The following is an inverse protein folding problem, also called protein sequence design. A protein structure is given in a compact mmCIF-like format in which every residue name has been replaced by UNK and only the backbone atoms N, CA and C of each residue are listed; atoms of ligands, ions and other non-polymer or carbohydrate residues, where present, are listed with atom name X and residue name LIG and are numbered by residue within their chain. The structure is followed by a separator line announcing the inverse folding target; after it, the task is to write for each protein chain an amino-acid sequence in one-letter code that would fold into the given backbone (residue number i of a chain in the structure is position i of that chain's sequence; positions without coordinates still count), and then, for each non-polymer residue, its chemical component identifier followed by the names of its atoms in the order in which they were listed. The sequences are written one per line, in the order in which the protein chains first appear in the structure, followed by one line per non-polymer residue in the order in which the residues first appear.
data_IF_537266165647
#
_entry.id   IF_537266165647
#
_cell.length_a   1.000
_cell.length_b   1.000
_cell.length_c   1.000
_cell.angle_alpha   90.00
_cell.angle_beta   90.00
_cell.angle_gamma   90.00
#
_symmetry.space_group_name_H-M   'P 1'
#
loop_
_entity.id
_entity.type
_entity.pdbx_description
1 polymer ?
#
# COMPACT_ATOMS: atom_id res chain seq x y z
N UNK A 1 4.59 19.98 6.17
CA UNK A 1 5.83 18.82 5.90
C UNK A 1 4.75 17.80 4.94
N UNK A 2 3.53 17.20 5.75
CA UNK A 2 2.86 16.44 5.11
C UNK A 2 1.91 16.91 3.98
N UNK A 3 1.56 18.36 3.93
CA UNK A 3 0.53 18.89 3.04
C UNK A 3 1.35 18.90 1.99
N UNK A 4 2.43 19.37 1.67
CA UNK A 4 3.52 19.53 0.63
C UNK A 4 3.78 18.30 -0.06
N UNK A 5 4.29 17.04 1.19
CA UNK A 5 4.58 15.68 -0.25
C UNK A 5 3.40 15.23 -0.55
N UNK A 6 1.85 15.41 -0.37
CA UNK A 6 0.20 14.85 -0.55
C UNK A 6 0.24 15.52 -1.91
N UNK A 7 0.66 16.28 -1.82
CA UNK A 7 0.36 17.83 -3.55
C UNK A 7 0.75 16.91 -4.33
N UNK A 8 2.30 16.78 -4.08
CA UNK A 8 3.61 16.75 -4.68
C UNK A 8 2.96 15.38 -5.81
N UNK A 9 2.47 14.52 -4.55
CA UNK A 9 2.13 13.01 -4.94
C UNK A 9 1.34 12.50 -5.32
N UNK A 10 0.01 13.80 -5.37
CA UNK A 10 -1.17 13.91 -6.23
C UNK A 10 -0.74 14.67 -7.83
N UNK A 11 0.20 14.92 -7.46
CA UNK A 11 0.87 15.67 -8.41
C UNK A 11 1.19 14.53 -9.79
N UNK A 12 2.45 14.03 -9.23
CA UNK A 12 2.80 12.77 -9.61
C UNK A 12 1.85 11.78 -9.96
N UNK A 13 0.95 11.41 -9.35
CA UNK A 13 0.02 10.18 -10.38
C UNK A 13 -0.84 10.73 -10.87
N UNK A 14 -1.27 12.28 -11.12
CA UNK A 14 -2.44 12.90 -12.27
C UNK A 14 -1.04 13.06 -13.01
N UNK A 15 0.19 12.69 -13.43
CA UNK A 15 0.98 13.18 -14.27
C UNK A 15 1.48 11.25 -15.37
N UNK A 16 1.66 10.80 -14.07
CA UNK A 16 1.62 9.27 -14.68
C UNK A 16 0.49 8.91 -14.98
N UNK A 17 -0.72 8.90 -14.58
CA UNK A 17 -2.26 9.18 -15.36
C UNK A 17 -2.36 9.04 -16.69
N UNK A 18 -1.94 10.69 -16.70
CA UNK A 18 -1.89 11.36 -18.31
C UNK A 18 -0.96 10.75 -19.17
N UNK A 19 0.46 10.11 -18.71
CA UNK A 19 1.70 9.97 -19.51
C UNK A 19 1.26 8.27 -19.99
N UNK A 20 1.04 7.85 -19.45
CA UNK A 20 0.48 6.21 -19.68
C UNK A 20 -0.44 5.58 -19.96
N UNK A 21 -1.75 6.13 -19.63
CA UNK A 21 -2.87 6.23 -19.94
C UNK A 21 -3.47 5.49 -19.21
N UNK A 22 -5.06 5.61 -19.05
CA UNK A 22 -5.88 4.80 -17.70
C UNK A 22 -5.38 3.66 -17.99
N UNK A 23 -5.66 3.11 -19.16
CA UNK A 23 -5.87 1.41 -19.28
C UNK A 23 -4.34 0.71 -18.84
N UNK A 24 -3.01 1.02 -19.14
CA UNK A 24 -2.12 0.91 -18.94
C UNK A 24 -1.42 0.72 -17.23
N UNK A 25 -1.66 2.44 -17.07
CA UNK A 25 -1.84 2.48 -15.44
C UNK A 25 -2.33 1.40 -15.07
N UNK A 26 -3.55 0.76 -14.87
CA UNK A 26 -4.60 -0.31 -13.81
C UNK A 26 -3.93 -1.72 -14.34
N UNK A 27 -3.42 -1.68 -15.65
CA UNK A 27 -2.31 -3.13 -15.81
C UNK A 27 -1.75 -3.37 -14.57
N UNK A 28 -0.56 -2.80 -14.19
CA UNK A 28 0.20 -2.80 -13.67
C UNK A 28 -0.18 -2.37 -11.91
N UNK A 29 -0.11 -3.71 -10.91
CA UNK A 29 -0.19 -3.90 -10.03
C UNK A 29 0.18 -2.92 -9.02
N UNK A 30 1.64 -2.70 -9.27
CA UNK A 30 2.64 -1.73 -8.05
C UNK A 30 2.13 -0.06 -8.83
N UNK A 31 1.04 -0.03 -9.47
CA UNK A 31 0.95 1.33 -10.31
C UNK A 31 -0.46 1.61 -9.77
N UNK A 32 -1.23 0.35 -9.43
CA UNK A 32 -2.50 0.51 -8.41
C UNK A 32 -2.10 0.84 -6.87
N UNK A 33 -1.09 0.00 -6.54
CA UNK A 33 -0.93 0.31 -5.03
C UNK A 33 -0.16 1.51 -4.92
N UNK A 34 0.60 2.52 -5.66
CA UNK A 34 0.88 3.57 -5.60
C UNK A 34 -0.30 4.67 -5.76
N UNK A 35 -1.46 4.22 -6.58
CA UNK A 35 -2.37 5.19 -6.21
C UNK A 35 -3.37 5.25 -5.08
N UNK A 36 -3.68 3.93 -4.51
CA UNK A 36 -4.24 3.80 -3.39
C UNK A 36 -3.56 4.17 -2.23
N UNK A 37 -2.37 4.24 -1.90
CA UNK A 37 -1.49 4.63 -0.77
C UNK A 37 -1.86 6.72 -1.29
N UNK A 38 -1.54 7.06 -2.53
CA UNK A 38 -1.76 8.45 -2.72
C UNK A 38 -3.19 8.82 -2.19
N UNK A 39 -4.41 8.18 -2.80
CA UNK A 39 -5.73 8.22 -2.22
C UNK A 39 -5.71 8.19 -0.56
N UNK A 40 -5.22 7.29 -0.14
CA UNK A 40 -4.83 6.89 1.46
C UNK A 40 -4.42 8.09 2.52
N UNK A 41 -3.94 8.61 1.37
CA UNK A 41 -2.74 9.85 2.14
C UNK A 41 -3.80 11.29 1.89
N UNK A 42 -4.29 11.62 0.88
CA UNK A 42 -5.04 12.85 1.06
C UNK A 42 -6.34 12.52 1.90
N UNK A 43 -6.71 10.91 1.81
CA UNK A 43 -8.19 11.24 2.56
C UNK A 43 -7.56 11.13 4.36
N UNK A 44 -6.42 10.59 4.48
CA UNK A 44 -5.24 11.06 6.00
C UNK A 44 -5.38 12.56 5.85
N UNK A 45 -5.03 13.29 5.09
CA UNK A 45 -5.40 14.66 5.57
C UNK A 45 -6.49 15.57 5.69
N UNK A 46 -6.98 15.07 5.05
CA UNK A 46 -8.93 15.46 4.98
C UNK A 46 -9.50 15.13 6.06
N UNK A 47 -9.24 14.05 6.65
CA UNK A 47 -9.47 13.53 7.87
C UNK A 47 -8.99 14.29 9.15
N UNK A 48 -7.53 14.39 9.01
CA UNK A 48 -6.99 15.18 9.92
C UNK A 48 -7.60 16.56 9.97
N UNK A 49 -7.91 17.31 8.90
CA UNK A 49 -8.09 18.35 9.35
C UNK A 49 -9.83 18.87 9.51
N UNK A 50 -10.10 17.82 9.31
CA UNK A 50 -12.06 17.90 9.64
C UNK A 50 -11.95 17.15 11.20
N UNK A 51 -11.11 16.71 11.94
CA UNK A 51 -10.77 16.48 13.45
C UNK A 51 -11.00 17.65 14.70
N UNK A 52 -11.78 18.45 13.53
CA UNK A 52 -12.61 19.83 14.86
C UNK A 52 -13.56 18.45 15.81
N UNK A 53 -13.18 17.90 16.79
CA UNK A 53 -14.22 17.84 18.00
C UNK A 53 -14.97 16.57 18.29
N UNK A 54 -15.48 15.89 16.99
CA UNK A 54 -16.88 15.16 17.01
C UNK A 54 -16.59 13.65 16.88
N UNK A 55 -15.42 13.16 15.68
CA UNK A 55 -15.17 12.16 15.30
C UNK A 55 -14.42 10.97 16.62
N UNK A 56 -13.63 11.64 17.56
CA UNK A 56 -12.73 11.12 18.13
C UNK A 56 -13.54 9.87 19.08
N UNK A 57 -14.65 10.12 19.29
CA UNK A 57 -15.60 9.68 20.61
C UNK A 57 -16.28 8.30 19.61
N UNK A 58 -16.42 8.69 18.58
CA UNK A 58 -17.21 7.23 17.98
C UNK A 58 -16.29 6.35 17.64
N UNK A 59 -16.84 5.15 17.02
CA UNK A 59 -16.02 3.93 17.11
C UNK A 59 -15.17 3.83 15.85
N UNK A 60 -15.50 5.13 15.28
CA UNK A 60 -14.68 4.97 14.12
C UNK A 60 -13.54 5.71 13.71
N UNK A 61 -13.24 6.40 14.87
CA UNK A 61 -12.30 7.03 15.50
C UNK A 61 -10.68 5.84 15.50
N UNK A 62 -11.66 5.05 16.21
CA UNK A 62 -10.03 3.91 16.25
C UNK A 62 -9.91 3.25 14.66
N UNK A 63 -11.01 2.66 14.14
CA UNK A 63 -10.75 2.24 12.50
C UNK A 63 -9.89 2.79 12.21
N UNK A 64 -10.09 4.29 11.73
CA UNK A 64 -9.36 5.20 10.88
C UNK A 64 -8.22 5.53 11.73
N UNK A 65 -7.55 5.09 12.98
CA UNK A 65 -6.48 5.36 13.42
C UNK A 65 -5.54 3.97 12.86
N UNK A 66 -6.06 2.99 12.67
CA UNK A 66 -5.63 1.76 12.31
C UNK A 66 -5.05 1.76 11.25
N UNK A 67 -6.38 2.08 10.22
CA UNK A 67 -6.47 2.54 9.05
C UNK A 67 -4.91 3.51 8.45
N UNK A 68 -4.90 4.34 9.42
CA UNK A 68 -3.88 5.35 9.01
C UNK A 68 -2.49 4.90 9.29
N UNK A 69 -2.20 4.13 10.17
CA UNK A 69 -1.56 3.20 10.65
C UNK A 69 -0.84 2.58 9.76
N UNK A 70 -1.67 1.67 8.68
CA UNK A 70 -1.22 1.22 7.88
C UNK A 70 -0.91 1.90 6.44
N UNK A 71 -1.99 3.36 6.16
CA UNK A 71 -1.18 3.78 4.86
C UNK A 71 0.42 4.30 5.31
N UNK A 72 0.95 4.73 6.35
CA UNK A 72 1.64 4.92 6.78
C UNK A 72 3.28 3.91 7.01
N UNK A 73 2.49 2.61 7.22
CA UNK A 73 3.71 1.24 6.46
C UNK A 73 4.11 1.18 5.21
N UNK A 74 2.66 1.67 4.46
CA UNK A 74 2.48 1.48 2.83
C UNK A 74 3.15 2.46 2.40
N UNK A 75 3.10 3.88 3.05
CA UNK A 75 4.10 4.57 2.30
C UNK A 75 5.52 4.53 1.91
N UNK A 76 6.11 3.52 3.45
CA UNK A 76 7.81 3.04 3.38
C UNK A 76 7.96 2.27 2.67
N UNK A 77 6.53 1.63 2.19
CA UNK A 77 6.76 -0.02 1.32
C UNK A 77 6.89 0.62 -0.15
N UNK A 78 6.59 1.66 -0.23
CA UNK A 78 6.76 2.58 -1.96
C UNK A 78 8.09 2.94 -1.73
N UNK A 79 8.82 3.33 -0.77
CA UNK A 79 10.14 3.61 -0.96
C UNK A 79 10.66 2.31 -1.87
N UNK A 80 10.58 1.41 -0.45
CA UNK A 80 11.26 0.27 -1.72
C UNK A 80 10.96 -0.23 -2.86
N UNK A 81 9.54 0.37 -3.67
CA UNK A 81 9.30 0.01 -5.21
C UNK A 81 10.38 1.54 -5.48
N UNK A 82 10.34 2.22 -5.04
CA UNK A 82 11.34 3.33 -5.74
C UNK A 82 12.63 3.03 -5.93
N UNK A 83 13.00 2.05 -5.52
CA UNK A 83 14.45 1.29 -5.49
C UNK A 83 14.39 -0.06 -6.19
N UNK A 84 15.35 -0.09 -7.87
CA UNK A 84 14.85 -1.43 -8.65
C UNK A 84 15.45 -2.63 -7.94
N UNK A 85 16.41 -2.47 -7.23
CA UNK A 85 16.89 -3.13 -6.67
C UNK A 85 16.33 -4.06 -5.58
N UNK A 86 15.63 -3.71 -4.59
CA UNK A 86 14.52 -3.96 -3.80
C UNK A 86 13.12 -4.91 -4.51
N UNK A 87 12.60 -3.91 -5.67
CA UNK A 87 11.71 -4.71 -6.68
C UNK A 87 11.82 -5.82 -7.29
N UNK A 88 13.09 -6.29 -7.55
CA UNK A 88 13.86 -7.61 -8.33
C UNK A 88 13.69 -8.54 -7.15
N UNK A 89 13.74 -8.60 -5.68
CA UNK A 89 14.27 -9.02 -4.49
C UNK A 89 12.79 -9.38 -4.13
N UNK A 90 11.58 -9.04 -4.08
CA UNK A 90 10.19 -8.67 -3.78
C UNK A 90 9.97 -9.69 -4.87
N UNK A 91 10.08 -9.47 -6.35
CA UNK A 91 9.39 -10.18 -6.89
C UNK A 91 10.37 -11.44 -6.96
N UNK A 92 11.32 -11.83 -6.83
CA UNK A 92 11.57 -13.39 -6.15
C UNK A 92 11.74 -14.20 -5.81
N UNK A 93 11.50 -13.46 -4.34
CA UNK A 93 10.39 -13.99 -3.13
C UNK A 93 9.25 -13.97 -3.34
N UNK A 94 8.48 -13.58 -3.90
CA UNK A 94 7.15 -14.09 -4.46
C UNK A 94 7.11 -15.01 -5.43
N UNK A 95 8.36 -15.22 -6.60
CA UNK A 95 8.32 -16.49 -7.01
C UNK A 95 8.16 -17.82 -6.62
N UNK A 96 9.27 -17.35 -5.36
CA UNK A 96 9.49 -18.79 -4.48
C UNK A 96 8.54 -19.31 -3.71
N UNK A 97 7.68 -18.35 -2.99
CA UNK A 97 6.93 -18.62 -2.17
C UNK A 97 5.33 -19.96 -2.79
N UNK A 98 4.91 -20.08 -4.02
CA UNK A 98 4.82 -21.03 -4.45
C UNK A 98 5.25 -22.03 -3.77
N UNK A 99 6.28 -22.35 -4.25
CA UNK A 99 7.21 -23.74 -4.53
C UNK A 99 7.63 -23.87 -2.26
N UNK A 100 7.90 -23.02 -1.63
CA UNK A 100 7.78 -23.01 -0.48
C UNK A 100 6.45 -23.35 0.20
N UNK A 101 4.90 -23.16 -0.61
CA UNK A 101 3.97 -23.56 -0.23
C UNK A 101 3.51 -25.24 -0.39
N UNK A 102 4.17 -25.85 -1.97
CA UNK A 102 3.78 -27.22 -2.00
C UNK A 102 4.67 -27.71 -0.78
N UNK A 103 5.81 -27.78 -0.59
CA UNK A 103 6.74 -28.09 0.34
C UNK A 103 6.11 -28.49 2.22
N UNK A 104 5.53 -27.08 2.57
CA UNK A 104 4.98 -26.58 3.62
C UNK A 104 3.36 -27.15 3.29
N UNK A 105 2.79 -27.78 2.47
CA UNK A 105 1.33 -28.28 2.52
C UNK A 105 2.49 -29.68 3.07
N UNK A 106 3.27 -30.49 2.21
CA UNK A 106 3.44 -31.94 2.44
C UNK A 106 3.83 -31.88 3.96
N UNK A 107 4.49 -30.85 4.14
CA UNK A 107 5.08 -30.64 5.97
C UNK A 107 3.81 -30.71 6.98
N UNK A 108 2.72 -29.79 6.37
CA UNK A 108 1.46 -29.54 7.09
C UNK A 108 0.71 -31.35 7.29
N UNK A 109 0.90 -31.85 6.08
CA UNK A 109 0.33 -33.21 5.77
C UNK A 109 0.55 -34.28 6.71
N UNK A 110 2.12 -34.23 6.91
CA UNK A 110 3.11 -35.30 7.71
C UNK A 110 2.68 -34.85 9.67
N UNK A 111 2.37 -33.46 9.85
CA UNK A 111 2.08 -33.54 11.33
C UNK A 111 0.82 -33.74 11.19
N UNK A 112 -0.04 -33.66 10.20
CA UNK A 112 -1.94 -34.08 10.63
C UNK A 112 -1.50 -35.51 10.92
N UNK A 113 -1.14 -36.85 10.07
CA UNK A 113 -0.51 -37.88 9.78
C UNK A 113 -0.17 -38.62 11.34
N UNK A 114 0.62 -37.93 11.76
CA UNK A 114 1.60 -37.77 13.00
C UNK A 114 1.33 -37.59 14.38
#
# INVERSE_FOLDING_TARGET
LNLMFTIIFVVEAIVKIYGLGWKQYISDPWNKFDLAVVLGSVFDLFLTVLDTSLFRVFRVGRALARVFRLLRVARVIRLAKAVAGLRRLVLTLWSSLPSLVNVGSLLMLLFFIY
#
